data_IF_696297354322
#
_entry.id   IF_696297354322
#
_cell.length_a   1.000
_cell.length_b   1.000
_cell.length_c   1.000
_cell.angle_alpha   90.00
_cell.angle_beta   90.00
_cell.angle_gamma   90.00
#
_symmetry.space_group_name_H-M   'P 1'
#
loop_
_entity.id
_entity.type
_entity.pdbx_description
1 polymer ?
#
# COMPACT_ATOMS: atom_id res chain seq x y z
N UNK A 1 -56.16 8.01 16.37
CA UNK A 1 -56.60 6.43 16.90
C UNK A 1 -55.40 5.37 16.49
N UNK A 2 -54.27 4.81 17.56
CA UNK A 2 -53.33 3.84 17.19
C UNK A 2 -52.28 4.03 16.53
N UNK A 3 -51.36 4.12 17.67
CA UNK A 3 -49.58 3.71 16.90
C UNK A 3 -49.79 2.07 16.98
N UNK A 4 -48.92 2.08 16.40
CA UNK A 4 -48.13 0.43 17.06
C UNK A 4 -46.19 0.65 16.54
N UNK A 5 -45.72 0.09 17.62
CA UNK A 5 -44.01 0.06 17.88
C UNK A 5 -44.03 -0.99 17.29
N UNK A 6 -42.94 -1.78 16.59
CA UNK A 6 -41.88 -2.68 17.05
C UNK A 6 -40.78 -2.71 17.46
N UNK A 7 -40.99 -3.40 18.46
CA UNK A 7 -39.68 -3.47 19.57
C UNK A 7 -39.07 -4.86 18.98
N UNK A 8 -37.62 -4.70 19.09
CA UNK A 8 -36.71 -6.10 18.40
C UNK A 8 -36.16 -6.45 20.42
N UNK A 9 -36.28 -7.92 20.55
CA UNK A 9 -35.55 -8.11 21.93
C UNK A 9 -34.78 -8.77 21.83
N UNK A 10 -33.62 -8.81 22.72
CA UNK A 10 -32.74 -8.73 23.08
C UNK A 10 -32.10 -10.29 23.87
N UNK A 11 -31.36 -11.34 22.92
CA UNK A 11 -31.10 -12.88 23.58
C UNK A 11 -29.86 -12.84 24.36
N UNK A 12 -29.35 -12.47 25.35
CA UNK A 12 -28.42 -12.45 26.07
C UNK A 12 -28.18 -13.84 26.52
N UNK A 13 -27.20 -14.88 26.53
CA UNK A 13 -27.08 -16.39 27.01
C UNK A 13 -25.62 -16.30 28.12
N UNK A 14 -25.76 -16.72 29.12
CA UNK A 14 -24.32 -16.36 30.28
C UNK A 14 -24.46 -18.31 30.43
N UNK A 15 -23.18 -18.06 30.98
CA UNK A 15 -22.46 -19.31 31.84
C UNK A 15 -20.90 -19.25 31.63
N UNK A 16 -20.26 -19.93 32.35
CA UNK A 16 -19.75 -19.45 34.27
C UNK A 16 -18.72 -20.09 34.33
N UNK A 17 -18.30 -20.01 35.29
CA UNK A 17 -16.88 -20.38 35.77
C UNK A 17 -16.45 -19.39 37.74
N UNK A 18 -16.11 -20.75 37.68
CA UNK A 18 -15.50 -20.62 39.59
C UNK A 18 -16.41 -20.53 40.92
N UNK A 19 -16.48 -21.19 42.03
CA UNK A 19 -15.27 -21.71 42.30
C UNK A 19 -15.76 -22.40 43.73
N UNK A 20 -14.27 -23.42 44.27
CA UNK A 20 -14.01 -24.55 44.97
C UNK A 20 -14.20 -23.52 46.55
N UNK A 21 -14.64 -24.81 47.41
CA UNK A 21 -14.29 -24.85 48.61
C UNK A 21 -14.63 -26.53 49.35
N UNK A 22 -13.86 -26.89 49.64
CA UNK A 22 -13.93 -28.30 50.29
C UNK A 22 -13.97 -28.22 52.09
N UNK A 23 -14.28 -29.43 52.49
CA UNK A 23 -13.90 -29.47 53.74
C UNK A 23 -13.74 -31.07 53.79
N UNK A 24 -12.73 -31.84 54.39
CA UNK A 24 -12.24 -32.96 54.63
C UNK A 24 -12.75 -33.81 56.27
N UNK A 25 -13.15 -35.10 55.98
CA UNK A 25 -12.81 -35.93 57.32
C UNK A 25 -12.41 -37.49 56.44
N UNK A 26 -11.25 -37.71 57.27
CA UNK A 26 -10.13 -38.72 57.39
C UNK A 26 -10.58 -40.29 57.28
N UNK A 27 -10.22 -40.92 56.40
CA UNK A 27 -9.07 -42.29 56.88
C UNK A 27 -10.02 -43.47 56.88
N UNK A 28 -9.13 -43.90 56.10
CA UNK A 28 -8.48 -45.94 55.94
C UNK A 28 -9.14 -46.92 54.96
N UNK A 29 -8.22 -47.67 54.43
CA UNK A 29 -8.40 -48.89 53.94
C UNK A 29 -8.62 -48.59 51.88
N UNK A 30 -7.11 -49.68 51.60
CA UNK A 30 -7.41 -49.73 50.53
C UNK A 30 -7.59 -51.51 50.65
N UNK A 31 -7.76 -52.51 49.51
CA UNK A 31 -7.10 -52.43 48.55
C UNK A 31 -7.48 -52.57 46.89
N UNK A 32 -6.62 -52.66 46.11
CA UNK A 32 -6.68 -53.34 44.90
C UNK A 32 -7.60 -52.67 43.52
N UNK A 33 -6.35 -52.26 42.47
CA UNK A 33 -7.47 -51.99 41.19
C UNK A 33 -6.27 -52.67 40.13
N UNK A 34 -7.75 -53.36 39.74
CA UNK A 34 -7.53 -54.29 38.32
C UNK A 34 -7.29 -53.21 37.02
N UNK A 35 -6.27 -53.26 36.51
CA UNK A 35 -5.78 -52.08 35.64
C UNK A 35 -6.09 -52.84 34.29
N UNK A 36 -7.20 -52.02 33.25
CA UNK A 36 -7.10 -52.64 31.86
C UNK A 36 -6.56 -51.34 31.33
N UNK A 37 -5.37 -52.12 30.45
CA UNK A 37 -4.59 -51.03 29.74
C UNK A 37 -5.58 -50.41 28.36
N UNK A 38 -6.53 -49.58 28.43
CA UNK A 38 -6.18 -48.57 27.15
C UNK A 38 -5.12 -48.36 26.39
N UNK A 39 -4.70 -49.37 25.23
CA UNK A 39 -3.81 -48.38 24.66
C UNK A 39 -3.84 -47.08 23.72
N UNK A 40 -3.57 -46.04 24.39
CA UNK A 40 -3.96 -44.70 23.68
C UNK A 40 -3.17 -44.44 22.20
N UNK A 41 -3.59 -44.74 20.97
CA UNK A 41 -3.19 -44.28 20.16
C UNK A 41 -2.45 -42.83 19.65
N UNK A 42 -1.32 -42.72 20.06
CA UNK A 42 -0.51 -41.42 20.01
C UNK A 42 -0.84 -40.84 18.42
N UNK A 43 -1.96 -40.02 18.16
CA UNK A 43 -2.01 -39.25 16.50
C UNK A 43 -0.79 -38.47 16.54
N UNK A 44 -0.09 -39.22 15.75
CA UNK A 44 1.87 -38.41 15.24
C UNK A 44 1.13 -37.51 14.36
N UNK A 45 1.35 -36.10 15.11
CA UNK A 45 0.78 -34.89 14.37
C UNK A 45 2.40 -34.85 13.18
N UNK A 46 2.03 -35.01 12.03
CA UNK A 46 2.75 -34.87 11.01
C UNK A 46 3.31 -33.25 10.93
N UNK A 47 4.25 -32.86 10.89
CA UNK A 47 4.06 -31.29 10.49
C UNK A 47 4.15 -30.93 8.76
N UNK A 48 3.65 -29.84 9.24
CA UNK A 48 2.73 -29.17 8.19
C UNK A 48 4.04 -29.22 6.60
N UNK A 49 3.35 -29.64 5.86
CA UNK A 49 4.33 -29.79 4.45
C UNK A 49 4.34 -28.16 4.32
N UNK A 50 5.73 -28.36 3.31
CA UNK A 50 6.55 -27.08 3.16
C UNK A 50 5.29 -26.52 2.02
N UNK A 51 5.28 -25.00 1.92
CA UNK A 51 4.12 -24.46 1.00
C UNK A 51 4.82 -24.40 0.00
N UNK A 52 3.62 -25.05 -1.04
CA UNK A 52 3.46 -25.42 -2.38
C UNK A 52 4.05 -24.27 -2.96
N UNK A 53 3.76 -22.47 -3.02
CA UNK A 53 3.53 -21.66 -3.37
C UNK A 53 4.06 -20.38 -2.07
N UNK A 54 4.68 -19.71 -2.69
CA UNK A 54 4.79 -18.27 -1.80
C UNK A 54 4.10 -17.12 -2.10
N UNK A 55 3.45 -16.88 -1.17
CA UNK A 55 2.25 -15.37 -1.21
C UNK A 55 3.34 -14.13 -0.77
N UNK A 56 3.56 -13.35 -1.93
CA UNK A 56 4.38 -12.47 -2.34
C UNK A 56 5.61 -12.33 -2.26
N UNK A 57 6.95 -11.52 -1.61
CA UNK A 57 8.02 -11.73 -1.77
C UNK A 57 8.54 -10.97 -0.22
N UNK A 58 8.09 -10.29 0.03
CA UNK A 58 8.47 -9.60 1.65
C UNK A 58 9.64 -10.32 2.58
N UNK A 59 8.91 -11.62 2.38
CA UNK A 59 9.91 -13.19 3.21
C UNK A 59 11.45 -12.96 2.12
N UNK A 60 12.02 -12.46 1.08
CA UNK A 60 12.99 -12.88 0.72
C UNK A 60 13.47 -10.96 1.00
N UNK A 61 13.14 -10.48 1.86
CA UNK A 61 13.62 -9.29 2.34
C UNK A 61 15.29 -9.55 2.88
N UNK A 62 16.07 -8.81 2.23
CA UNK A 62 17.91 -8.88 2.82
C UNK A 62 18.64 -10.35 2.33
N UNK A 63 17.26 -11.21 1.33
CA UNK A 63 17.89 -12.66 0.78
C UNK A 63 18.23 -12.24 -0.88
N UNK A 64 17.27 -11.61 -1.07
CA UNK A 64 17.57 -11.13 -2.60
C UNK A 64 18.59 -10.06 -3.01
N UNK A 65 19.80 -10.40 -3.54
CA UNK A 65 20.99 -9.70 -4.06
C UNK A 65 20.51 -9.25 -5.19
N UNK A 66 20.36 -8.55 -5.64
CA UNK A 66 19.54 -7.51 -6.76
C UNK A 66 20.38 -6.70 -7.63
N UNK A 67 21.91 -6.31 -6.81
CA UNK A 67 23.05 -6.18 -7.24
C UNK A 67 23.79 -7.03 -8.49
N UNK A 68 23.47 -8.54 -8.08
CA UNK A 68 23.97 -9.42 -9.07
C UNK A 68 23.01 -9.95 -10.06
N UNK A 69 22.11 -9.01 -10.69
CA UNK A 69 21.53 -9.12 -11.20
C UNK A 69 21.76 -10.06 -12.65
N UNK A 70 21.17 -11.25 -13.37
CA UNK A 70 21.80 -11.75 -14.47
C UNK A 70 20.72 -12.08 -15.43
N UNK A 71 21.06 -12.08 -16.89
CA UNK A 71 19.94 -12.76 -17.77
C UNK A 71 20.50 -14.02 -17.99
N UNK A 72 19.28 -14.62 -17.88
CA UNK A 72 18.95 -16.28 -18.48
C UNK A 72 18.60 -16.15 -19.47
N UNK A 73 18.69 -16.40 -20.65
CA UNK A 73 17.95 -16.60 -22.20
C UNK A 73 17.11 -15.32 -21.89
N UNK A 74 15.55 -15.18 -21.95
CA UNK A 74 14.43 -14.48 -21.89
C UNK A 74 14.26 -13.52 -20.50
N UNK A 75 14.78 -14.55 -19.49
CA UNK A 75 14.62 -14.00 -18.13
C UNK A 75 15.46 -13.47 -17.30
N UNK A 76 15.18 -12.48 -16.52
CA UNK A 76 15.89 -11.83 -15.25
C UNK A 76 16.28 -12.83 -13.98
N UNK A 77 17.53 -12.75 -13.38
CA UNK A 77 17.91 -13.59 -12.01
C UNK A 77 18.67 -13.14 -11.54
N UNK A 78 18.07 -13.33 -10.02
CA UNK A 78 19.11 -12.73 -9.23
C UNK A 78 19.46 -14.09 -8.12
N UNK A 79 20.95 -14.32 -7.49
CA UNK A 79 21.00 -15.09 -6.55
C UNK A 79 20.77 -14.71 -5.26
N UNK A 80 19.93 -15.90 -4.14
CA UNK A 80 19.61 -15.52 -2.93
C UNK A 80 21.12 -15.99 -1.99
N UNK A 81 21.34 -15.08 -1.16
CA UNK A 81 21.60 -15.37 0.28
C UNK A 81 21.73 -16.91 1.12
N UNK A 82 22.04 -17.95 1.73
CA UNK A 82 21.69 -18.96 1.33
C UNK A 82 21.93 -19.70 0.65
N UNK A 83 21.97 -19.53 -0.70
CA UNK A 83 21.58 -20.36 -1.42
C UNK A 83 20.46 -20.32 -2.87
N UNK A 84 20.33 -21.21 -4.35
CA UNK A 84 19.72 -20.77 -4.72
C UNK A 84 19.69 -19.38 -6.09
N UNK A 85 18.57 -19.37 -6.91
CA UNK A 85 18.14 -18.02 -7.03
C UNK A 85 17.20 -17.76 -7.49
N UNK A 86 16.34 -16.52 -7.22
CA UNK A 86 15.32 -16.12 -7.68
C UNK A 86 14.52 -15.81 -9.10
N UNK A 87 13.92 -16.05 -9.89
CA UNK A 87 13.28 -15.58 -10.79
C UNK A 87 12.45 -14.70 -11.00
N UNK A 88 13.04 -13.60 -11.31
CA UNK A 88 12.43 -12.26 -11.46
C UNK A 88 10.83 -11.75 -12.18
N UNK A 89 10.21 -11.35 -11.88
CA UNK A 89 9.10 -10.25 -12.79
C UNK A 89 9.14 -9.73 -13.56
N UNK A 90 10.49 -9.19 -13.94
CA UNK A 90 11.36 -8.02 -14.51
C UNK A 90 11.27 -8.40 -16.11
N UNK A 91 10.71 -8.05 -17.23
CA UNK A 91 11.12 -8.18 -18.72
C UNK A 91 12.44 -7.37 -19.02
N UNK A 92 13.40 -8.31 -19.56
CA UNK A 92 14.41 -7.29 -19.48
C UNK A 92 14.20 -6.23 -20.72
N UNK A 93 13.70 -6.40 -21.65
CA UNK A 93 13.65 -5.45 -22.80
C UNK A 93 12.73 -4.16 -21.87
N UNK A 94 11.90 -4.03 -21.01
CA UNK A 94 11.38 -2.79 -20.29
C UNK A 94 12.47 -2.43 -19.22
N UNK A 95 13.35 -3.15 -18.52
CA UNK A 95 14.49 -3.14 -17.63
C UNK A 95 15.11 -2.21 -18.33
N UNK A 96 15.84 -2.45 -19.59
CA UNK A 96 16.82 -1.79 -20.64
C UNK A 96 16.63 -0.70 -20.77
N UNK A 97 15.25 -0.51 -21.47
CA UNK A 97 14.57 0.49 -21.69
C UNK A 97 14.78 1.80 -20.67
N UNK A 98 14.23 1.28 -19.79
CA UNK A 98 13.89 2.36 -18.47
C UNK A 98 15.19 2.67 -17.98
N UNK A 99 16.16 1.78 -17.94
CA UNK A 99 18.04 2.04 -17.84
C UNK A 99 18.34 3.28 -18.29
N UNK A 100 18.08 3.23 -20.00
CA UNK A 100 18.22 3.98 -21.09
C UNK A 100 18.17 5.27 -20.96
N UNK A 101 16.69 5.38 -20.64
CA UNK A 101 15.93 6.53 -20.52
C UNK A 101 16.56 7.57 -19.29
N UNK A 102 17.01 6.40 -18.01
CA UNK A 102 17.65 7.18 -16.82
C UNK A 102 19.13 7.58 -17.53
N UNK A 103 19.51 7.13 -18.33
CA UNK A 103 20.84 7.22 -18.49
C UNK A 103 21.18 8.24 -19.36
N UNK A 104 19.78 8.57 -20.57
CA UNK A 104 19.96 10.13 -21.14
C UNK A 104 19.28 11.15 -20.26
N UNK A 105 18.57 10.71 -19.52
CA UNK A 105 18.05 12.06 -18.66
C UNK A 105 19.17 12.60 -18.12
N UNK A 106 19.97 12.18 -17.29
CA UNK A 106 21.44 12.57 -16.58
C UNK A 106 21.02 13.26 -15.51
N UNK A 107 20.23 13.31 -14.72
CA UNK A 107 19.14 13.66 -13.57
C UNK A 107 20.09 13.48 -12.56
N UNK A 108 20.51 14.32 -11.35
CA UNK A 108 21.26 13.99 -10.13
C UNK A 108 20.75 12.64 -9.62
N UNK A 109 19.55 12.35 -8.92
CA UNK A 109 18.84 10.87 -9.02
C UNK A 109 17.81 10.62 -10.64
N UNK A 110 17.56 9.84 -10.48
CA UNK A 110 16.69 8.90 -10.97
C UNK A 110 16.03 7.61 -11.01
N UNK A 111 14.46 7.72 -10.92
CA UNK A 111 14.54 6.06 -10.92
C UNK A 111 13.13 5.66 -12.01
N UNK A 112 13.13 4.78 -12.38
CA UNK A 112 11.41 4.30 -13.06
C UNK A 112 10.82 2.89 -12.65
N UNK A 113 9.84 2.53 -12.19
CA UNK A 113 8.99 1.70 -12.10
C UNK A 113 7.74 1.38 -12.64
N UNK A 114 7.74 0.04 -13.31
CA UNK A 114 7.02 -0.28 -14.37
C UNK A 114 6.31 -1.31 -13.54
N UNK A 115 4.68 -1.38 -13.58
CA UNK A 115 3.97 -2.96 -12.48
C UNK A 115 2.83 -2.88 -13.86
N UNK A 116 2.93 -4.33 -13.71
CA UNK A 116 1.63 -5.27 -14.15
C UNK A 116 0.50 -4.54 -13.10
N UNK A 117 -1.07 -4.64 -13.68
CA UNK A 117 -1.96 -4.64 -12.86
C UNK A 117 -2.38 -5.89 -11.91
N UNK A 118 -1.58 -6.58 -12.37
CA UNK A 118 -1.42 -8.07 -11.36
C UNK A 118 -0.64 -7.96 -10.13
N UNK A 119 0.06 -7.12 -10.02
CA UNK A 119 1.40 -6.34 -9.02
C UNK A 119 2.92 -6.59 -9.54
N UNK A 120 3.01 -7.53 -10.63
CA UNK A 120 4.61 -7.54 -11.20
C UNK A 120 4.98 -6.44 -11.79
N UNK A 121 6.17 -6.50 -11.22
CA UNK A 121 7.41 -5.44 -11.47
C UNK A 121 7.96 -5.51 -12.81
N UNK A 122 7.31 -5.06 -13.76
CA UNK A 122 7.82 -5.71 -14.89
C UNK A 122 9.35 -4.50 -15.24
N UNK A 123 10.09 -3.43 -14.89
CA UNK A 123 10.94 -2.46 -14.80
C UNK A 123 11.09 -2.06 -13.30
N UNK A 124 12.45 -1.78 -12.80
CA UNK A 124 12.81 -1.75 -11.43
C UNK A 124 14.55 -0.75 -11.56
N UNK A 125 14.25 0.24 -12.12
CA UNK A 125 15.60 0.81 -12.51
C UNK A 125 15.75 2.08 -11.93
N UNK A 126 16.87 2.24 -11.45
CA UNK A 126 17.33 3.48 -10.66
C UNK A 126 18.70 3.43 -11.26
N UNK A 127 19.26 5.48 -11.30
CA UNK A 127 20.01 5.69 -11.45
C UNK A 127 20.94 7.12 -10.92
N UNK A 128 22.26 7.15 -10.14
CA UNK A 128 22.59 8.16 -9.55
C UNK A 128 24.05 8.89 -10.45
N UNK A 129 23.51 10.28 -10.60
CA UNK A 129 24.58 10.90 -11.19
C UNK A 129 25.52 11.72 -10.55
N UNK A 130 25.13 11.84 -9.13
CA UNK A 130 25.68 12.37 -7.94
C UNK A 130 26.53 11.70 -7.14
N UNK A 131 27.56 11.94 -6.78
CA UNK A 131 28.53 11.06 -5.65
C UNK A 131 27.43 10.49 -4.46
N UNK A 132 27.43 9.20 -4.26
CA UNK A 132 28.59 8.27 -4.97
C UNK A 132 27.87 8.01 -6.41
N UNK A 133 28.47 8.23 -7.17
CA UNK A 133 28.40 7.71 -8.73
C UNK A 133 27.68 6.31 -8.93
N UNK A 134 26.13 5.97 -9.47
CA UNK A 134 25.69 4.62 -9.46
C UNK A 134 25.15 4.36 -10.65
N UNK A 135 25.66 3.68 -11.76
CA UNK A 135 24.98 3.10 -12.95
C UNK A 135 23.94 2.76 -12.55
N UNK A 136 23.73 1.58 -11.84
CA UNK A 136 22.71 1.13 -11.26
C UNK A 136 22.06 1.18 -9.91
N UNK A 137 21.39 1.50 -9.26
CA UNK A 137 21.16 2.15 -8.20
C UNK A 137 18.99 1.57 -7.90
N UNK A 138 19.57 0.11 -7.43
CA UNK A 138 18.29 -0.71 -7.49
C UNK A 138 17.50 0.12 -5.86
N UNK A 139 18.32 1.13 -4.97
CA UNK A 139 17.29 1.34 -3.55
C UNK A 139 16.69 2.25 -3.79
N UNK A 140 17.06 3.23 -5.27
CA UNK A 140 16.22 4.56 -5.45
C UNK A 140 14.88 4.36 -6.12
N UNK A 141 14.43 3.25 -6.58
CA UNK A 141 13.26 2.86 -6.93
C UNK A 141 12.16 2.50 -5.89
N UNK A 142 12.61 2.14 -4.10
CA UNK A 142 11.85 1.66 -3.34
C UNK A 142 12.24 2.85 -2.26
N UNK A 143 13.14 3.77 -2.02
CA UNK A 143 13.38 4.76 -1.30
C UNK A 143 13.04 6.03 -1.38
N UNK A 144 12.60 6.61 -0.32
CA UNK A 144 12.17 8.24 -0.49
C UNK A 144 12.72 9.17 -0.52
N UNK A 145 12.98 9.68 -1.77
CA UNK A 145 13.66 10.89 -2.30
C UNK A 145 13.00 12.12 -2.58
N UNK A 146 12.15 12.05 -2.66
CA UNK A 146 11.44 13.04 -3.62
C UNK A 146 10.19 13.43 -2.73
N UNK A 147 9.32 14.74 -2.55
CA UNK A 147 8.40 14.95 -2.34
C UNK A 147 7.09 14.12 -3.62
N UNK A 148 5.83 13.48 -2.80
CA UNK A 148 5.27 13.34 -3.42
C UNK A 148 4.22 14.25 -4.51
N UNK A 149 3.94 15.47 -3.61
CA UNK A 149 3.77 16.90 -4.57
C UNK A 149 2.44 16.76 -5.24
N UNK A 150 2.20 17.08 -6.16
CA UNK A 150 1.04 16.90 -7.34
C UNK A 150 0.51 15.63 -7.42
N UNK A 151 1.14 14.31 -7.40
CA UNK A 151 0.77 13.07 -7.26
C UNK A 151 -0.15 12.75 -6.45
N UNK A 152 0.47 13.68 -4.61
CA UNK A 152 -0.87 13.26 -3.77
C UNK A 152 -2.09 13.37 -4.25
N UNK A 153 -2.61 14.25 -5.33
CA UNK A 153 -3.91 15.04 -5.42
C UNK A 153 -4.48 13.63 -5.98
N UNK A 154 -3.98 12.60 -6.23
CA UNK A 154 -4.82 11.60 -6.34
C UNK A 154 -5.88 11.04 -5.11
N UNK A 155 -4.63 10.70 -4.26
CA UNK A 155 -5.26 10.42 -2.94
C UNK A 155 -6.21 11.20 -2.16
N UNK A 156 -5.90 12.50 -2.09
CA UNK A 156 -6.88 13.80 -1.97
C UNK A 156 -8.62 13.78 -2.69
N UNK A 157 -8.17 13.68 -4.05
CA UNK A 157 -9.40 13.15 -5.09
C UNK A 157 -10.50 12.01 -4.74
N UNK A 158 -9.62 11.10 -4.80
CA UNK A 158 -10.56 9.79 -4.10
C UNK A 158 -11.16 10.03 -2.95
N UNK A 159 -10.46 10.72 -1.87
CA UNK A 159 -11.20 11.36 -0.93
C UNK A 159 -12.24 12.04 -0.87
N UNK A 160 -12.32 13.16 -1.72
CA UNK A 160 -13.25 14.49 -2.33
C UNK A 160 -14.32 13.46 -3.32
N UNK A 161 -13.93 12.26 -3.67
CA UNK A 161 -15.29 11.35 -4.15
C UNK A 161 -15.48 10.74 -3.36
N UNK A 162 -15.16 10.25 -2.43
CA UNK A 162 -15.65 9.32 -1.41
C UNK A 162 -17.07 10.28 0.03
N UNK A 163 -16.54 11.76 -0.46
CA UNK A 163 -17.38 12.48 0.31
C UNK A 163 -18.66 12.36 -0.48
N UNK A 164 -18.49 12.56 -1.82
CA UNK A 164 -19.85 12.95 -2.62
C UNK A 164 -19.57 14.38 -3.79
N UNK A 165 -18.56 14.79 -3.65
CA UNK A 165 -17.87 15.79 -4.31
C UNK A 165 -17.74 14.97 -6.10
N UNK A 166 -19.11 15.66 -6.75
CA UNK A 166 -18.92 15.33 -8.17
C UNK A 166 -17.65 15.95 -9.11
N UNK A 167 -17.42 15.00 -10.23
CA UNK A 167 -16.24 16.07 -10.60
C UNK A 167 -16.78 17.11 -11.39
N UNK A 168 -17.52 17.33 -11.77
CA UNK A 168 -18.60 18.02 -12.48
C UNK A 168 -18.53 19.85 -11.37
N UNK A 169 -18.48 19.74 -10.28
CA UNK A 169 -18.61 20.73 -9.12
C UNK A 169 -17.56 21.59 -9.61
N UNK A 170 -17.73 22.86 -9.93
CA UNK A 170 -16.94 24.09 -10.14
C UNK A 170 -16.68 24.52 -9.23
N UNK A 171 -15.91 25.17 -8.85
CA UNK A 171 -15.01 26.19 -8.58
C UNK A 171 -14.38 27.36 -9.14
N UNK A 172 -15.19 28.53 -8.63
CA UNK A 172 -14.50 29.83 -9.42
C UNK A 172 -12.87 29.88 -8.49
N UNK A 173 -12.21 30.79 -8.85
CA UNK A 173 -10.79 30.76 -8.30
C UNK A 173 -10.22 31.86 -8.87
N UNK A 174 -9.12 32.64 -8.54
CA UNK A 174 -8.28 33.25 -9.09
C UNK A 174 -6.86 32.80 -8.50
N UNK A 175 -5.73 32.94 -9.64
CA UNK A 175 -4.19 32.18 -9.65
C UNK A 175 -4.12 31.13 -9.36
N UNK A 176 -3.57 31.00 -8.47
CA UNK A 176 -3.44 29.34 -7.52
C UNK A 176 -2.62 27.95 -7.92
N UNK A 177 -2.23 28.26 -9.40
CA UNK A 177 -1.78 26.70 -10.19
C UNK A 177 -0.15 26.57 -9.44
N UNK A 178 0.47 27.36 -9.04
CA UNK A 178 1.52 26.95 -8.15
C UNK A 178 1.67 27.32 -6.79
N UNK A 179 0.64 27.84 -6.26
CA UNK A 179 0.39 28.25 -4.92
C UNK A 179 -0.67 27.69 -4.28
N UNK A 180 -0.48 27.79 -3.21
CA UNK A 180 -1.67 27.95 -2.06
C UNK A 180 -1.79 28.76 -1.09
N UNK A 181 -2.71 30.03 -1.45
CA UNK A 181 -3.46 30.95 0.03
C UNK A 181 -4.40 31.34 0.54
N UNK A 182 -4.69 31.76 1.68
CA UNK A 182 -5.78 31.71 2.18
C UNK A 182 -6.96 32.63 1.53
N UNK A 183 -6.75 32.85 0.64
CA UNK A 183 -7.84 33.75 0.28
C UNK A 183 -8.04 32.60 -1.06
N UNK A 184 -7.53 31.90 -1.26
CA UNK A 184 -7.85 30.29 -2.08
C UNK A 184 -8.89 29.79 -1.30
N UNK A 185 -9.06 29.39 -0.29
CA UNK A 185 -10.42 28.81 0.62
C UNK A 185 -11.18 29.68 0.53
N UNK A 186 -11.59 30.54 0.01
CA UNK A 186 -13.17 31.22 0.35
C UNK A 186 -13.53 31.69 -0.95
N UNK A 187 -14.62 31.63 -1.33
CA UNK A 187 -15.12 32.03 -2.59
C UNK A 187 -15.63 33.55 -2.72
N UNK A 188 -14.86 34.41 -3.73
CA UNK A 188 -14.88 35.90 -3.96
C UNK A 188 -15.60 36.44 -5.29
N UNK A 189 -16.71 36.27 -5.06
CA UNK A 189 -17.18 36.55 -7.06
C UNK A 189 -16.93 37.57 -7.32
N UNK A 190 -16.33 38.96 -6.59
CA UNK A 190 -16.14 40.37 -7.65
C UNK A 190 -14.43 39.71 -7.73
N UNK A 191 -13.45 38.82 -7.64
CA UNK A 191 -12.55 38.31 -7.95
C UNK A 191 -12.16 37.38 -8.51
N UNK A 192 -12.93 36.67 -8.34
CA UNK A 192 -12.56 35.26 -8.79
C UNK A 192 -13.03 35.09 -9.96
N UNK A 193 -12.16 35.05 -11.22
CA UNK A 193 -12.71 35.38 -12.64
C UNK A 193 -12.31 34.04 -13.67
N UNK A 194 -11.87 32.78 -12.98
CA UNK A 194 -12.20 31.54 -13.66
C UNK A 194 -12.80 30.67 -12.80
N UNK A 195 -13.63 30.03 -13.64
CA UNK A 195 -14.41 28.81 -12.95
C UNK A 195 -14.47 27.89 -13.49
N UNK A 196 -13.71 26.59 -13.04
CA UNK A 196 -13.37 25.32 -13.33
C UNK A 196 -14.08 24.01 -12.65
N UNK A 197 -14.02 22.76 -13.18
CA UNK A 197 -14.64 21.71 -12.59
C UNK A 197 -13.21 21.25 -11.53
N UNK A 198 -14.09 20.19 -10.79
CA UNK A 198 -13.04 19.46 -10.25
C UNK A 198 -12.09 18.61 -10.83
N UNK A 199 -12.86 17.57 -11.69
CA UNK A 199 -11.93 16.97 -12.82
C UNK A 199 -10.76 17.98 -13.20
N UNK A 200 -10.74 19.08 -14.19
CA UNK A 200 -10.11 19.94 -14.26
C UNK A 200 -9.15 20.84 -13.27
N UNK A 201 -9.57 20.65 -12.08
CA UNK A 201 -8.33 20.60 -11.16
C UNK A 201 -7.56 19.79 -10.85
N UNK A 202 -7.66 18.78 -11.29
CA UNK A 202 -7.20 17.61 -11.03
C UNK A 202 -6.14 17.31 -12.42
N UNK A 203 -6.48 17.29 -13.49
CA UNK A 203 -6.16 16.97 -15.03
C UNK A 203 -5.29 18.58 -15.52
N UNK A 204 -5.08 19.61 -14.72
CA UNK A 204 -4.34 20.73 -15.05
C UNK A 204 -3.36 20.58 -13.59
N UNK A 205 -3.65 20.00 -12.83
CA UNK A 205 -2.85 20.30 -11.40
C UNK A 205 -2.94 21.07 -11.48
N UNK A 206 -4.43 21.84 -10.82
CA UNK A 206 -4.73 23.47 -10.30
C UNK A 206 -4.70 23.12 -8.80
N UNK A 207 -4.02 24.13 -7.93
CA UNK A 207 -4.05 23.86 -6.68
C UNK A 207 -4.62 24.61 -6.05
N UNK A 208 -5.31 25.59 -7.11
CA UNK A 208 -6.44 26.61 -5.66
C UNK A 208 -7.75 25.70 -5.63
N UNK A 209 -8.19 25.01 -6.88
CA UNK A 209 -9.36 24.40 -6.55
C UNK A 209 -9.53 23.14 -6.17
N UNK A 210 -8.31 22.19 -6.00
CA UNK A 210 -7.85 21.04 -4.48
C UNK A 210 -7.80 21.50 -3.66
N UNK A 211 -7.59 22.80 -2.90
CA UNK A 211 -7.24 23.30 -1.67
C UNK A 211 -9.05 23.59 -1.43
N UNK A 212 -9.67 24.51 -2.15
CA UNK A 212 -10.98 25.03 -2.06
C UNK A 212 -11.45 23.48 -1.75
N UNK A 213 -11.63 22.37 -2.54
CA UNK A 213 -12.49 21.35 -2.16
C UNK A 213 -12.69 20.74 -0.92
N UNK A 214 -10.81 20.74 -1.04
CA UNK A 214 -10.29 19.79 0.03
C UNK A 214 -10.59 20.35 1.84
N UNK A 215 -10.44 21.51 1.71
CA UNK A 215 -11.01 22.08 3.20
C UNK A 215 -12.25 22.29 3.26
N UNK A 216 -13.20 22.57 2.49
CA UNK A 216 -14.46 22.17 2.34
C UNK A 216 -15.06 21.16 2.85
N UNK A 217 -14.71 19.97 2.69
CA UNK A 217 -15.36 18.56 2.54
C UNK A 217 -14.56 17.45 3.05
N UNK A 218 -13.19 17.68 3.36
CA UNK A 218 -12.22 17.01 4.12
C UNK A 218 -11.90 17.22 5.56
N UNK A 219 -11.90 16.25 6.38
CA UNK A 219 -10.97 16.44 7.93
C UNK A 219 -9.93 15.41 7.97
N UNK A 220 -8.67 15.67 8.16
CA UNK A 220 -7.63 15.26 8.46
C UNK A 220 -7.89 13.92 8.81
N UNK A 221 -8.42 13.38 9.82
CA UNK A 221 -8.50 12.24 10.12
C UNK A 221 -9.12 11.39 9.15
N UNK A 222 -10.07 11.85 7.94
CA UNK A 222 -10.76 11.05 6.86
C UNK A 222 -9.41 11.30 6.41
N UNK A 223 -8.69 11.70 5.58
CA UNK A 223 -7.64 12.06 4.87
C UNK A 223 -6.69 11.08 4.86
N UNK A 224 -6.31 10.79 6.38
CA UNK A 224 -5.32 9.91 6.90
C UNK A 224 -5.64 8.57 6.59
N UNK A 225 -7.34 8.51 6.58
CA UNK A 225 -7.39 6.90 6.63
C UNK A 225 -7.32 6.65 4.56
N UNK A 226 -7.56 7.53 3.53
CA UNK A 226 -6.93 7.57 2.24
C UNK A 226 -6.00 7.00 2.33
N UNK A 227 -4.66 8.14 2.87
CA UNK A 227 -3.56 7.95 2.64
C UNK A 227 -3.11 6.43 3.11
N UNK A 228 -3.16 6.12 4.37
CA UNK A 228 -3.17 4.83 4.84
C UNK A 228 -3.65 3.28 3.95
N UNK A 229 -4.85 3.78 3.21
CA UNK A 229 -5.41 2.44 2.26
C UNK A 229 -4.59 2.82 1.24
N UNK A 230 -4.14 4.00 0.56
CA UNK A 230 -3.41 3.92 -0.91
C UNK A 230 -1.98 3.57 -0.58
N UNK A 231 -1.15 3.35 0.50
CA UNK A 231 0.33 2.82 1.07
C UNK A 231 1.13 3.51 1.32
N UNK A 232 0.38 5.11 1.70
CA UNK A 232 1.04 5.84 3.11
C UNK A 232 1.42 5.54 4.47
N UNK A 233 1.87 5.95 5.03
CA UNK A 233 2.81 5.51 6.49
C UNK A 233 3.31 4.05 6.64
N UNK A 234 2.92 3.09 5.70
CA UNK A 234 3.54 1.70 5.63
C UNK A 234 4.65 1.50 4.70
N UNK A 235 5.65 0.69 5.68
CA UNK A 235 6.12 0.30 4.48
C UNK A 235 5.69 -1.09 3.13
N UNK A 236 6.05 -1.12 2.30
CA UNK A 236 5.39 -1.84 1.26
C UNK A 236 6.37 -3.34 1.28
N UNK A 237 5.37 -4.24 1.76
CA UNK A 237 6.06 -6.06 1.59
C UNK A 237 6.22 -6.22 0.76
N UNK A 238 7.78 -6.21 0.37
CA UNK A 238 8.47 -6.55 -0.81
C UNK A 238 9.92 -7.13 -0.28
N UNK A 239 10.38 -7.79 -1.51
CA UNK A 239 11.77 -8.66 -1.40
C UNK A 239 12.80 -7.61 -1.15
N UNK A 240 12.85 -6.24 -1.78
CA UNK A 240 13.83 -4.94 -1.32
C UNK A 240 13.76 -3.67 -0.29
N UNK A 241 14.39 -3.67 0.15
CA UNK A 241 14.49 -2.52 1.62
C UNK A 241 13.82 -1.48 0.93
N UNK A 242 11.92 -0.93 1.46
CA UNK A 242 11.51 -0.17 1.27
C UNK A 242 11.49 1.03 2.39
N UNK A 243 11.37 2.32 1.80
CA UNK A 243 11.03 3.15 2.96
C UNK A 243 9.64 3.56 2.61
N UNK A 244 8.57 3.65 3.87
CA UNK A 244 7.34 4.53 3.86
C UNK A 244 7.21 5.46 3.21
N UNK A 245 6.32 5.71 2.01
CA UNK A 245 5.91 7.47 2.13
C UNK A 245 4.70 7.66 3.11
N UNK A 246 4.85 9.49 3.21
CA UNK A 246 4.93 10.08 4.73
C UNK A 246 3.58 10.81 3.73
N UNK A 247 2.85 11.33 4.95
CA UNK A 247 1.52 12.57 4.60
C UNK A 247 1.82 12.94 5.93
N UNK A 248 2.43 14.57 6.17
CA UNK A 248 1.85 15.40 7.65
C UNK A 248 1.14 15.70 7.45
N UNK A 249 -0.66 15.62 7.78
CA UNK A 249 -1.50 16.65 7.98
C UNK A 249 -1.49 17.03 8.72
N UNK A 250 -1.34 18.74 8.93
CA UNK A 250 -1.49 20.01 9.96
C UNK A 250 -2.96 20.32 10.04
N UNK A 251 -3.34 20.87 11.44
CA UNK A 251 -4.63 21.10 12.18
C UNK A 251 -4.87 22.16 11.31
N UNK A 252 -4.36 23.42 10.93
CA UNK A 252 -4.28 24.15 10.33
C UNK A 252 -5.25 24.40 9.38
N UNK A 253 -5.92 25.24 8.64
CA UNK A 253 -6.74 24.78 7.86
C UNK A 253 -5.93 25.13 6.35
N UNK A 254 -5.44 26.53 6.23
CA UNK A 254 -4.39 26.74 4.95
C UNK A 254 -3.28 25.49 4.68
N UNK A 255 -2.58 24.94 5.81
CA UNK A 255 -1.25 24.22 5.81
C UNK A 255 -1.95 23.03 5.37
N UNK A 256 -3.54 22.25 6.33
CA UNK A 256 -4.05 21.23 5.37
C UNK A 256 -4.42 21.12 4.06
N UNK A 257 -4.94 22.19 3.78
CA UNK A 257 -5.18 22.42 2.35
C UNK A 257 -4.00 22.47 1.39
N UNK A 258 -3.01 23.42 1.37
CA UNK A 258 -1.38 23.04 0.96
C UNK A 258 -1.37 21.59 0.73
N UNK A 259 -1.33 20.59 2.21
CA UNK A 259 -0.83 19.13 1.45
C UNK A 259 -2.15 18.72 0.93
N UNK A 260 -3.11 18.88 0.94
CA UNK A 260 -4.02 18.07 -0.11
C UNK A 260 -3.84 18.68 -1.43
N UNK A 261 -3.34 19.44 -1.65
CA UNK A 261 -3.23 20.21 -3.39
C UNK A 261 -1.83 19.80 -3.68
N UNK A 262 -1.18 18.52 -2.84
CA UNK A 262 0.01 18.44 -3.07
C UNK A 262 1.45 18.95 -3.17
N UNK A 263 1.33 20.23 -2.39
CA UNK A 263 2.36 21.64 -1.97
C UNK A 263 3.43 21.15 -1.52
N UNK A 264 3.34 20.32 -0.42
CA UNK A 264 4.38 20.30 0.78
C UNK A 264 3.86 19.19 1.49
N UNK A 265 4.65 18.90 2.43
CA UNK A 265 4.35 17.35 3.87
C UNK A 265 3.88 16.17 3.27
N UNK A 266 4.20 15.74 2.04
CA UNK A 266 4.27 14.60 1.79
C UNK A 266 5.79 14.10 0.67
N UNK A 267 5.83 12.74 1.03
CA UNK A 267 7.01 12.20 0.19
C UNK A 267 6.33 10.72 -0.27
N UNK A 268 6.83 10.13 -1.30
CA UNK A 268 6.48 9.27 -1.97
C UNK A 268 7.62 8.58 -3.09
N UNK A 269 7.90 6.75 -2.41
CA UNK A 269 8.93 6.53 -3.65
C UNK A 269 8.33 6.06 -4.63
N UNK A 270 9.37 6.30 -6.01
CA UNK A 270 8.69 5.34 -6.99
C UNK A 270 7.88 4.28 -7.36
N UNK A 271 8.41 3.32 -6.06
CA UNK A 271 7.18 2.03 -6.04
C UNK A 271 5.80 2.40 -6.07
N UNK A 272 5.88 2.91 -4.89
CA UNK A 272 4.88 3.95 -3.88
C UNK A 272 3.92 4.80 -5.16
N UNK A 273 4.70 5.48 -6.06
CA UNK A 273 4.03 5.94 -7.01
C UNK A 273 3.53 4.91 -8.56
N UNK A 274 4.25 4.10 -8.60
CA UNK A 274 3.01 3.10 -9.17
C UNK A 274 2.35 2.27 -8.59
N UNK A 275 2.16 1.85 -7.10
CA UNK A 275 0.80 1.54 -6.50
C UNK A 275 -0.18 2.37 -6.19
N UNK A 276 0.56 3.74 -6.31
CA UNK A 276 -0.82 4.78 -6.66
C UNK A 276 -1.46 5.08 -8.18
N UNK A 277 -0.89 4.52 -9.03
CA UNK A 277 -1.03 4.27 -10.78
C UNK A 277 -2.14 3.28 -10.60
N UNK A 278 -1.87 2.07 -10.04
CA UNK A 278 -2.44 0.74 -10.22
C UNK A 278 -3.90 0.86 -9.06
N UNK A 279 -3.46 1.36 -8.32
CA UNK A 279 -5.29 1.66 -8.07
C UNK A 279 -6.09 2.37 -8.23
N UNK A 280 -5.42 3.21 -9.45
CA UNK A 280 -6.46 3.51 -10.49
C UNK A 280 -6.73 3.00 -11.61
N UNK A 281 -6.20 2.19 -12.12
CA UNK A 281 -5.40 1.17 -13.23
C UNK A 281 -6.92 -0.18 -13.22
N UNK A 282 -6.94 -0.10 -11.98
CA UNK A 282 -7.52 -1.44 -11.51
C UNK A 282 -8.94 -1.34 -10.44
N UNK A 283 -9.54 0.14 -11.13
CA UNK A 283 -10.60 0.21 -10.26
C UNK A 283 -10.71 0.26 -8.73
N UNK A 284 -9.89 0.84 -8.54
CA UNK A 284 -10.13 1.33 -7.33
C UNK A 284 -9.37 -0.35 -6.20
N UNK A 285 -8.72 -1.43 -6.25
CA UNK A 285 -7.53 -2.11 -5.47
C UNK A 285 -6.66 -1.54 -5.78
N UNK A 286 -5.83 -2.30 -4.59
CA UNK A 286 -4.91 -1.88 -3.66
C UNK A 286 -4.14 -3.56 -4.27
N UNK A 287 -3.31 -3.34 -4.87
CA UNK A 287 -2.41 -4.51 -5.32
C UNK A 287 -0.96 -4.49 -5.06
N UNK A 288 -0.45 -5.79 -4.02
CA UNK A 288 0.68 -5.19 -3.64
C UNK A 288 2.13 -5.78 -4.91
N UNK A 289 2.88 -4.98 -4.94
CA UNK A 289 3.84 -5.17 -6.01
C UNK A 289 4.45 -6.56 -5.80
N UNK A 290 5.17 -7.25 -6.28
CA UNK A 290 6.23 -8.16 -6.44
C UNK A 290 7.38 -7.99 -7.42
N UNK A 291 8.37 -8.83 -7.37
CA UNK A 291 9.63 -8.20 -8.63
C UNK A 291 10.22 -9.82 -8.28
N UNK A 292 9.99 -10.94 -7.63
CA UNK A 292 10.49 -12.17 -7.93
C UNK A 292 8.91 -13.01 -8.36
N UNK A 293 9.16 -13.85 -9.19
CA UNK A 293 8.50 -14.91 -10.12
C UNK A 293 8.45 -16.12 -9.27
N UNK A 294 9.51 -16.36 -8.94
CA UNK A 294 9.94 -18.16 -8.35
C UNK A 294 11.36 -17.69 -7.66
N UNK A 295 11.21 -19.51 -7.16
CA UNK A 295 12.59 -19.29 -6.39
C UNK A 295 12.83 -20.52 -6.20
N UNK A 296 14.06 -20.47 -6.90
CA UNK A 296 14.66 -22.07 -7.57
C UNK A 296 16.03 -22.08 -6.01
N UNK A 297 15.59 -23.19 -5.10
CA UNK A 297 16.57 -23.79 -4.62
C UNK A 297 17.74 -24.82 -4.50
N UNK A 298 18.64 -24.58 -4.04
CA UNK A 298 19.58 -25.98 -4.01
C UNK A 298 19.10 -27.25 -4.64
N UNK A 299 18.53 -27.60 -3.43
CA UNK A 299 17.83 -29.04 -3.73
C UNK A 299 16.74 -29.26 -4.64
N UNK A 300 16.69 -28.07 -6.14
CA UNK A 300 16.08 -28.04 -6.78
C UNK A 300 14.45 -28.22 -6.89
N UNK A 301 13.69 -27.62 -5.43
CA UNK A 301 12.51 -27.24 -5.34
C UNK A 301 12.79 -25.78 -5.90
N UNK A 302 11.41 -25.99 -6.82
CA UNK A 302 10.77 -24.39 -7.52
C UNK A 302 9.73 -24.27 -6.78
N UNK A 303 9.72 -22.76 -6.23
CA UNK A 303 8.47 -22.33 -5.76
C UNK A 303 7.99 -20.58 -6.18
N UNK A 304 6.77 -21.12 -6.81
CA UNK A 304 6.17 -20.01 -7.51
C UNK A 304 5.80 -19.30 -6.50
N UNK A 305 5.82 -17.70 -6.62
CA UNK A 305 5.41 -16.61 -5.91
C UNK A 305 4.36 -15.57 -6.80
N UNK A 306 3.14 -16.08 -6.14
CA UNK A 306 1.89 -15.10 -6.36
C UNK A 306 1.98 -13.66 -5.89
N UNK A 307 1.71 -13.00 -6.11
CA UNK A 307 0.86 -11.89 -5.37
C UNK A 307 -0.41 -12.19 -4.19
N UNK A 308 -0.11 -11.38 -2.71
CA UNK A 308 -1.76 -11.57 -2.15
C UNK A 308 -2.53 -11.22 -3.29
N UNK A 309 -3.84 -11.77 -2.35
CA UNK A 309 -5.44 -11.53 -2.66
C UNK A 309 -5.17 -9.44 -2.60
N UNK A 310 -5.67 -8.99 -3.94
CA UNK A 310 -5.82 -7.47 -3.54
C UNK A 310 -7.10 -6.97 -2.84
N UNK A 311 -6.77 -5.92 -2.46
CA UNK A 311 -7.88 -5.01 -1.62
C UNK A 311 -8.34 -3.92 -2.13
N UNK A 312 -9.77 -3.97 -2.06
CA UNK A 312 -10.62 -2.48 -2.37
C UNK A 312 -10.58 -1.56 -1.20
N UNK A 313 -10.05 -0.28 -2.16
CA UNK A 313 -9.51 0.82 -1.42
C UNK A 313 -9.93 2.11 -2.03
N UNK A 314 -10.52 1.96 -2.96
CA UNK A 314 -11.92 2.86 -3.62
C UNK A 314 -13.01 2.17 -3.17
N UNK A 315 -13.84 2.78 -2.63
CA UNK A 315 -15.52 2.42 -2.71
C UNK A 315 -16.36 3.29 -3.73
N UNK A 316 -17.12 2.75 -4.58
CA UNK A 316 -18.21 3.72 -5.80
C UNK A 316 -19.50 3.20 -4.95
N UNK A 317 -19.78 4.69 -5.27
CA UNK A 317 -20.80 4.62 -4.67
C UNK A 317 -22.40 3.25 -4.81
N UNK A 318 -21.94 2.66 -6.37
CA UNK A 318 -22.50 1.63 -6.25
C UNK A 318 -21.88 0.09 -5.50
N UNK A 319 -20.90 0.27 -4.84
CA UNK A 319 -20.35 -0.78 -4.38
C UNK A 319 -20.79 -0.85 -2.70
N UNK A 320 -22.17 -0.48 -2.43
CA UNK A 320 -22.76 -0.40 -1.13
C UNK A 320 -24.47 -0.91 -1.29
#
# INVERSE_FOLDING_TARGET
>A
MARLHSGWKAVAVAGGLAAVVGLASRASGSPEKTRVKTAAIAKVATAPEPPSVLIGDASLQGKLIIDKLEREGDKLVAPLDGGGKAILTLDPWLQEAAEDVLERAKAPLGAIVVTSVDGRVLAFAGRRNRKPIKKRDFSLPAKVWAPAASVFKIVTSAALLAKGVAPTTKVCYRGGIRSVDAHHLQYEPKRDRACETFSFGLAKSQNAIIAFLSNRHLDKKFLRRFANRFGFEKGIPFALDTEPSSCQLPDKPLEFARTCAGFWNSTLSPLGGSMLANVVATRGLQVLPRIVAEVHREDGTVLPVVGPAPRRVILFVDDA
#
